data_IF_341893876063
#
_entry.id   IF_341893876063
#
_cell.length_a   1.000
_cell.length_b   1.000
_cell.length_c   1.000
_cell.angle_alpha   90.00
_cell.angle_beta   90.00
_cell.angle_gamma   90.00
#
_symmetry.space_group_name_H-M   'P 1'
#
loop_
_entity.id
_entity.type
_entity.pdbx_description
1 polymer ?
#
# COMPACT_ATOMS: atom_id res chain seq x y z
N UNK A 1 -8.08 25.78 -10.36
CA UNK A 1 -7.42 25.28 -9.44
C UNK A 1 -8.58 25.47 -8.09
N UNK A 2 -9.15 24.67 -7.52
CA UNK A 2 -9.84 24.59 -6.27
C UNK A 2 -9.74 23.92 -5.51
N UNK A 3 -8.86 25.35 -4.47
CA UNK A 3 -8.15 24.94 -2.95
C UNK A 3 -9.63 24.42 -2.13
N UNK A 4 -9.65 23.58 -1.58
CA UNK A 4 -9.92 22.91 -0.37
C UNK A 4 -9.66 23.44 0.48
N UNK A 5 -10.77 23.66 1.52
CA UNK A 5 -10.10 24.75 2.92
C UNK A 5 -9.22 24.45 4.02
N UNK A 6 -7.90 23.69 3.46
CA UNK A 6 -6.93 23.31 4.14
C UNK A 6 -5.85 23.60 3.64
N UNK A 7 -5.57 24.21 2.21
CA UNK A 7 -4.63 24.99 1.41
C UNK A 7 -4.14 23.53 0.89
N UNK A 8 -4.57 22.51 0.77
CA UNK A 8 -4.68 21.49 -0.08
C UNK A 8 -4.76 21.71 -1.19
N UNK A 9 -3.81 21.60 -2.19
CA UNK A 9 -3.54 21.80 -3.98
C UNK A 9 -4.32 20.41 -4.36
N UNK A 10 -5.88 20.88 -4.74
CA UNK A 10 -6.86 19.83 -5.61
C UNK A 10 -6.15 19.80 -7.04
N UNK A 11 -5.54 18.52 -7.09
CA UNK A 11 -4.99 17.96 -8.53
C UNK A 11 -5.64 16.86 -9.69
N UNK A 12 -6.35 17.17 -10.53
CA UNK A 12 -7.21 15.95 -11.26
C UNK A 12 -6.48 16.01 -12.54
N UNK A 13 -6.07 14.90 -12.46
CA UNK A 13 -5.18 14.34 -13.82
C UNK A 13 -5.79 13.99 -14.94
N UNK A 14 -5.53 14.66 -16.14
CA UNK A 14 -5.96 14.79 -17.38
C UNK A 14 -5.94 12.97 -17.54
N UNK A 15 -7.11 12.29 -18.52
CA UNK A 15 -6.94 11.02 -19.31
C UNK A 15 -6.12 10.50 -19.91
N UNK A 16 -5.43 11.48 -20.47
CA UNK A 16 -4.21 10.90 -21.20
C UNK A 16 -2.85 10.54 -20.82
N UNK A 17 -2.46 11.23 -19.42
CA UNK A 17 -1.16 10.97 -18.94
C UNK A 17 -1.03 9.44 -18.34
N UNK A 18 -0.42 8.59 -19.45
CA UNK A 18 -0.11 6.72 -18.75
C UNK A 18 1.14 7.45 -17.54
N UNK A 19 0.62 6.60 -16.55
CA UNK A 19 1.60 6.51 -15.44
C UNK A 19 1.09 7.12 -14.40
N UNK A 20 0.17 7.91 -14.52
CA UNK A 20 -0.56 8.91 -13.36
C UNK A 20 -1.21 8.39 -12.22
N UNK A 21 -2.10 7.45 -12.50
CA UNK A 21 -2.55 6.68 -11.80
C UNK A 21 -2.01 5.15 -11.43
N UNK A 22 -1.01 5.07 -11.85
CA UNK A 22 -0.44 3.31 -11.90
C UNK A 22 0.07 2.66 -10.53
N UNK A 23 0.65 3.90 -9.79
CA UNK A 23 0.77 3.26 -8.05
C UNK A 23 -0.60 2.97 -7.46
N UNK A 24 -1.80 3.38 -7.75
CA UNK A 24 -2.99 3.34 -7.11
C UNK A 24 -3.49 2.26 -7.24
N UNK A 25 -3.03 1.95 -8.98
CA UNK A 25 -3.58 0.76 -9.53
C UNK A 25 -3.53 -0.51 -9.38
N UNK A 26 -1.77 -0.10 -9.40
CA UNK A 26 -0.45 -1.93 -9.04
C UNK A 26 -1.43 -1.93 -7.34
N UNK A 27 -1.57 -1.00 -6.34
CA UNK A 27 -2.11 -1.45 -4.74
C UNK A 27 -3.29 -2.36 -4.83
N UNK A 28 -4.21 -1.96 -5.99
CA UNK A 28 -5.70 -2.27 -5.97
C UNK A 28 -5.40 -4.00 -6.28
N UNK A 29 -4.73 -4.00 -7.37
CA UNK A 29 -4.19 -5.36 -8.03
C UNK A 29 -3.69 -5.98 -6.88
N UNK A 30 -2.90 -5.44 -6.23
CA UNK A 30 -2.24 -6.30 -4.99
C UNK A 30 -3.63 -6.67 -4.31
N UNK A 31 -4.50 -6.09 -3.30
CA UNK A 31 -5.29 -6.25 -2.74
C UNK A 31 -6.47 -7.21 -3.65
N UNK A 32 -6.31 -6.57 -4.13
CA UNK A 32 -7.89 -7.69 -4.88
C UNK A 32 -7.18 -9.32 -4.92
N UNK A 33 -6.03 -9.36 -5.52
CA UNK A 33 -5.70 -10.71 -5.75
C UNK A 33 -4.52 -11.58 -4.86
N UNK A 34 -4.19 -11.00 -3.56
CA UNK A 34 -3.38 -11.37 -2.77
C UNK A 34 -4.12 -11.67 -1.70
N UNK A 35 -5.50 -10.86 -1.33
CA UNK A 35 -5.73 -11.15 -0.08
C UNK A 35 -7.49 -10.71 -0.16
N UNK A 36 -8.30 -10.17 -1.09
CA UNK A 36 -9.69 -10.34 -0.95
C UNK A 36 -9.98 -11.68 -1.81
N UNK A 37 -9.52 -12.00 -3.27
CA UNK A 37 -10.03 -13.38 -3.81
C UNK A 37 -10.05 -14.24 -3.81
N UNK A 38 -8.88 -14.50 -2.47
CA UNK A 38 -9.25 -16.06 -1.33
C UNK A 38 -9.83 -16.22 -0.11
N UNK A 39 -10.35 -14.93 0.05
CA UNK A 39 -11.27 -14.66 1.22
C UNK A 39 -12.77 -15.23 0.77
N UNK A 40 -13.80 -16.09 1.04
CA UNK A 40 -15.33 -16.02 1.22
C UNK A 40 -15.90 -14.54 1.59
N UNK A 41 -15.81 -14.23 0.97
CA UNK A 41 -16.51 -12.08 1.93
C UNK A 41 -17.62 -12.39 1.16
N UNK A 42 -18.97 -12.65 2.04
CA UNK A 42 -20.34 -12.33 1.35
C UNK A 42 -21.39 -11.21 1.75
N UNK A 43 -20.75 -10.36 2.29
CA UNK A 43 -21.41 -9.23 2.47
C UNK A 43 -20.29 -7.68 2.56
N UNK A 44 -21.03 -6.58 2.50
CA UNK A 44 -19.90 -5.14 2.56
C UNK A 44 -19.07 -5.05 3.92
N UNK A 45 -19.84 -5.81 5.36
CA UNK A 45 -19.11 -5.78 6.36
C UNK A 45 -18.31 -6.85 6.46
N UNK A 46 -17.84 -7.71 6.27
CA UNK A 46 -16.87 -8.49 5.98
C UNK A 46 -15.63 -7.62 4.75
N UNK A 47 -16.04 -6.89 4.22
CA UNK A 47 -15.15 -7.05 2.70
C UNK A 47 -14.55 -5.37 3.79
N UNK A 48 -15.16 -4.84 4.25
CA UNK A 48 -15.09 -3.56 4.98
C UNK A 48 -13.51 -4.01 6.20
N UNK A 49 -13.79 -5.38 6.93
CA UNK A 49 -13.13 -5.88 7.93
C UNK A 49 -11.54 -6.32 7.28
N UNK A 50 -12.23 -7.39 6.22
CA UNK A 50 -10.72 -7.44 5.47
C UNK A 50 -9.65 -6.79 4.84
N UNK A 51 -10.87 -5.49 4.13
CA UNK A 51 -9.68 -4.20 3.75
C UNK A 51 -8.95 -3.32 4.50
N UNK A 52 -9.49 -3.29 5.87
CA UNK A 52 -9.26 -2.74 7.18
C UNK A 52 -7.84 -3.14 7.27
N UNK A 53 -8.06 -4.45 7.56
CA UNK A 53 -7.02 -5.43 8.60
C UNK A 53 -5.62 -5.72 7.09
N UNK A 54 -6.36 -5.71 5.75
CA UNK A 54 -4.82 -5.74 4.54
C UNK A 54 -4.50 -4.09 4.74
N UNK A 55 -5.03 -3.62 4.92
CA UNK A 55 -3.77 -1.84 4.95
C UNK A 55 -3.42 -2.16 6.13
N UNK A 56 -3.38 -2.11 7.50
CA UNK A 56 -2.38 -2.43 8.31
C UNK A 56 -1.42 -3.39 8.12
N UNK A 57 -1.69 -4.91 7.49
CA UNK A 57 -0.59 -5.51 6.64
C UNK A 57 0.75 -5.15 5.86
N UNK A 58 -0.24 -4.17 5.15
CA UNK A 58 0.44 -3.92 3.79
C UNK A 58 1.15 -2.57 4.08
N UNK A 59 1.15 -1.40 5.66
CA UNK A 59 1.73 -0.64 5.64
C UNK A 59 2.83 -0.70 6.85
N UNK A 60 2.27 -1.54 7.74
CA UNK A 60 3.01 -1.91 8.57
C UNK A 60 3.97 -2.90 9.12
N UNK A 61 3.02 -4.16 8.16
CA UNK A 61 4.00 -5.32 8.50
C UNK A 61 4.46 -5.84 7.15
N UNK A 62 4.11 -5.80 6.39
CA UNK A 62 4.81 -6.82 4.71
C UNK A 62 5.95 -5.48 4.57
N UNK A 63 7.15 -5.82 4.63
CA UNK A 63 8.25 -5.59 4.53
C UNK A 63 8.33 -5.26 2.45
N UNK A 64 8.41 -4.29 1.68
CA UNK A 64 8.91 -4.10 0.41
C UNK A 64 9.79 -3.96 -0.57
N UNK A 65 10.19 -4.98 -1.55
CA UNK A 65 11.11 -5.06 -2.02
C UNK A 65 11.99 -3.38 -2.53
N UNK A 66 10.79 -3.08 -3.09
CA UNK A 66 11.06 -1.71 -3.93
C UNK A 66 11.45 -0.08 -3.03
N UNK A 67 10.88 -0.83 -1.32
CA UNK A 67 11.39 0.29 -0.51
C UNK A 67 12.45 -0.14 0.44
N UNK A 68 13.49 -0.98 -0.06
CA UNK A 68 14.78 -1.88 0.09
C UNK A 68 14.23 -2.67 1.37
N UNK A 69 13.61 -3.33 1.50
CA UNK A 69 12.96 -4.18 2.66
C UNK A 69 12.27 -3.41 3.96
N UNK A 70 12.25 -2.51 3.62
CA UNK A 70 10.86 -1.52 4.60
C UNK A 70 9.97 -1.33 4.71
N UNK A 71 9.29 -1.82 5.48
CA UNK A 71 7.58 -1.26 4.85
C UNK A 71 6.91 -0.02 4.58
N UNK A 72 6.22 0.60 4.16
CA UNK A 72 5.29 2.32 3.78
C UNK A 72 5.64 2.80 4.97
N UNK A 73 4.87 2.18 6.57
CA UNK A 73 5.22 2.98 7.23
C UNK A 73 6.33 3.57 7.98
N UNK A 74 7.53 2.74 7.96
CA UNK A 74 9.08 2.76 7.92
C UNK A 74 9.40 3.84 7.08
N UNK A 75 9.32 3.78 6.27
CA UNK A 75 9.44 4.80 5.27
C UNK A 75 9.03 6.06 5.32
N UNK A 76 8.12 6.37 5.35
CA UNK A 76 6.92 7.76 5.47
C UNK A 76 7.68 8.29 7.18
N UNK A 77 7.82 7.40 7.94
CA UNK A 77 8.80 7.36 9.38
C UNK A 77 9.96 7.88 9.04
N UNK A 78 10.76 8.12 8.06
CA UNK A 78 12.06 7.99 7.76
C UNK A 78 13.34 7.06 7.98
N UNK A 79 12.77 5.82 8.48
CA UNK A 79 13.58 5.07 8.81
C UNK A 79 14.45 4.56 7.84
N UNK A 80 16.11 4.62 8.70
CA UNK A 80 17.14 4.31 7.65
C UNK A 80 17.14 2.62 6.89
N UNK A 81 17.45 2.59 5.58
CA UNK A 81 17.18 1.01 5.01
C UNK A 81 18.44 0.51 6.09
N UNK A 82 17.88 -0.65 5.91
CA UNK A 82 18.91 -1.82 6.87
C UNK A 82 18.80 -2.79 5.92
N UNK A 83 19.91 -3.34 4.94
CA UNK A 83 20.12 -4.59 4.17
C UNK A 83 20.80 -5.80 5.19
N UNK A 84 20.40 -5.95 6.87
CA UNK A 84 20.61 -6.94 7.41
C UNK A 84 19.24 -7.85 7.77
N UNK A 85 17.99 -7.34 7.80
CA UNK A 85 17.00 -7.96 8.54
C UNK A 85 16.94 -8.97 7.61
N UNK A 86 16.31 -9.51 6.11
CA UNK A 86 16.57 -10.30 5.67
C UNK A 86 17.53 -11.73 5.64
N UNK A 87 18.83 -11.52 6.15
CA UNK A 87 19.79 -12.76 6.35
C UNK A 87 19.40 -13.71 7.87
N UNK A 88 18.51 -13.13 8.53
CA UNK A 88 18.41 -13.54 9.34
C UNK A 88 17.44 -14.90 9.66
N UNK A 89 16.74 -15.38 9.16
CA UNK A 89 15.84 -16.35 8.58
C UNK A 89 16.62 -17.44 7.43
N UNK A 90 17.18 -17.05 7.21
CA UNK A 90 18.06 -17.99 5.80
C UNK A 90 19.02 -18.76 6.58
N UNK A 91 19.68 -18.58 7.55
CA UNK A 91 21.04 -19.06 8.65
C UNK A 91 20.66 -20.34 9.44
N UNK A 92 19.51 -21.38 8.68
CA UNK A 92 19.10 -22.55 9.07
C UNK A 92 20.03 -23.81 8.27
#
# INVERSE_FOLDING_TARGET
MLTTENDVKHLIIQKDIPFSNSKIEAFNKIIKHQFLLSRNLENRKQLKGALSEYVHIYNSIRPQLSLQGNTPEETYGGKQITFNNYKTHFAQ
#
